data_IF_387930026948
#
_entry.id   IF_387930026948
#
_cell.length_a   1.000
_cell.length_b   1.000
_cell.length_c   1.000
_cell.angle_alpha   90.00
_cell.angle_beta   90.00
_cell.angle_gamma   90.00
#
_symmetry.space_group_name_H-M   'P 1'
#
loop_
_entity.id
_entity.type
_entity.pdbx_description
1 polymer ?
#
# COMPACT_ATOMS: atom_id res chain seq x y z
N UNK A 1 -1.38 23.51 -15.97
CA UNK A 1 -2.26 24.92 -15.99
C UNK A 1 -1.78 25.67 -15.67
N UNK A 2 -1.64 25.10 -14.06
CA UNK A 2 -0.91 25.91 -12.75
C UNK A 2 0.21 26.54 -13.28
N UNK A 3 1.43 25.45 -13.75
CA UNK A 3 2.88 25.67 -14.44
C UNK A 3 2.85 26.47 -15.47
N UNK A 4 2.09 26.93 -16.19
CA UNK A 4 1.98 28.04 -17.08
C UNK A 4 1.19 28.76 -16.64
N UNK A 5 1.11 29.09 -16.12
CA UNK A 5 0.64 30.69 -15.04
C UNK A 5 -1.15 30.52 -15.23
N UNK A 6 -1.33 29.80 -15.89
CA UNK A 6 -3.58 29.88 -15.72
C UNK A 6 -3.93 29.90 -13.89
N UNK A 7 -4.39 30.50 -13.87
CA UNK A 7 -4.78 30.90 -12.15
C UNK A 7 -5.72 29.37 -12.08
N UNK A 8 -5.95 28.96 -10.60
CA UNK A 8 -6.54 27.68 -10.01
C UNK A 8 -7.68 27.73 -10.54
N UNK A 9 -8.68 28.83 -10.38
CA UNK A 9 -9.97 29.25 -10.80
C UNK A 9 -10.36 28.90 -12.62
N UNK A 10 -9.67 29.06 -12.84
CA UNK A 10 -9.96 29.39 -14.34
C UNK A 10 -9.34 28.00 -14.92
N UNK A 11 -8.39 26.93 -14.12
CA UNK A 11 -7.80 25.62 -14.16
C UNK A 11 -9.51 24.26 -13.88
N UNK A 12 -9.65 25.26 -12.95
CA UNK A 12 -10.94 24.25 -12.41
C UNK A 12 -12.00 24.39 -13.09
N UNK A 13 -12.73 25.49 -14.03
CA UNK A 13 -13.53 25.78 -14.43
C UNK A 13 -13.45 25.11 -16.40
N UNK A 14 -12.26 24.86 -16.77
CA UNK A 14 -11.63 24.32 -17.63
C UNK A 14 -11.98 23.09 -17.73
N UNK A 15 -10.65 22.44 -16.36
CA UNK A 15 -11.01 21.01 -15.92
C UNK A 15 -13.04 20.09 -15.92
N UNK A 16 -13.57 21.45 -15.57
CA UNK A 16 -15.31 20.96 -15.30
C UNK A 16 -15.96 20.31 -16.68
N UNK A 17 -15.71 21.37 -17.74
CA UNK A 17 -15.95 21.24 -18.74
C UNK A 17 -15.29 19.98 -19.67
N UNK A 18 -13.75 19.65 -19.68
CA UNK A 18 -13.38 18.56 -20.25
C UNK A 18 -13.86 17.09 -19.27
N UNK A 19 -13.93 16.99 -17.91
CA UNK A 19 -14.50 15.88 -17.20
C UNK A 19 -15.81 15.33 -17.26
N UNK A 20 -15.66 13.96 -17.05
CA UNK A 20 -17.19 13.22 -16.94
C UNK A 20 -17.77 13.36 -16.01
N UNK A 21 -19.01 12.84 -15.78
CA UNK A 21 -19.71 12.32 -14.42
C UNK A 21 -18.81 10.92 -14.09
N UNK A 22 -18.85 11.08 -12.56
CA UNK A 22 -18.78 12.17 -11.24
C UNK A 22 -17.81 12.73 -10.86
N UNK A 23 -16.67 12.56 -11.48
CA UNK A 23 -15.91 14.00 -11.38
C UNK A 23 -16.51 15.26 -11.60
N UNK A 24 -16.89 15.49 -12.37
CA UNK A 24 -17.53 16.91 -12.79
C UNK A 24 -18.27 17.91 -11.64
N UNK A 25 -18.65 16.62 -10.52
CA UNK A 25 -19.43 17.64 -9.81
C UNK A 25 -18.61 18.27 -9.23
N UNK A 26 -17.41 17.06 -8.51
CA UNK A 26 -16.43 17.31 -7.53
C UNK A 26 -16.17 18.69 -7.83
N UNK A 27 -15.40 18.94 -9.35
CA UNK A 27 -14.12 20.09 -9.84
C UNK A 27 -15.14 21.10 -9.58
N UNK A 28 -16.78 20.86 -9.90
CA UNK A 28 -17.67 21.98 -9.44
C UNK A 28 -17.84 22.73 -8.31
N UNK A 29 -17.03 21.13 -7.35
CA UNK A 29 -17.49 21.81 -5.59
C UNK A 29 -16.07 23.07 -5.49
N UNK A 30 -15.17 22.14 -6.29
CA UNK A 30 -13.44 22.46 -5.50
C UNK A 30 -13.39 24.02 -6.72
N UNK A 31 -14.21 24.23 -7.39
CA UNK A 31 -14.31 25.86 -8.02
C UNK A 31 -15.25 26.35 -7.31
N UNK A 32 -16.76 26.13 -6.86
CA UNK A 32 -17.38 26.61 -6.14
C UNK A 32 -16.65 27.50 -4.30
N UNK A 33 -16.28 26.16 -3.69
CA UNK A 33 -15.49 26.76 -2.48
C UNK A 33 -14.38 27.53 -2.96
N UNK A 34 -13.16 28.03 -3.89
CA UNK A 34 -12.38 28.82 -4.04
C UNK A 34 -13.04 30.26 -4.67
N UNK A 35 -14.13 30.16 -5.36
CA UNK A 35 -15.21 31.15 -5.16
C UNK A 35 -15.81 32.05 -4.55
N UNK A 36 -16.13 31.05 -3.64
CA UNK A 36 -16.56 31.46 -1.68
C UNK A 36 -15.32 31.90 -0.91
N UNK A 37 -14.09 32.17 -1.42
CA UNK A 37 -12.88 32.80 -0.98
C UNK A 37 -12.62 31.50 0.21
N UNK A 38 -12.38 30.43 0.21
CA UNK A 38 -12.02 29.34 0.91
C UNK A 38 -10.41 29.36 0.42
N UNK A 39 -9.85 28.86 1.44
CA UNK A 39 -8.39 28.86 1.22
C UNK A 39 -7.90 27.26 -0.31
N UNK A 40 -6.62 27.74 -0.88
CA UNK A 40 -6.51 26.99 -1.82
C UNK A 40 -6.78 25.45 -1.00
N UNK A 41 -6.10 24.88 -0.13
CA UNK A 41 -6.11 23.43 0.81
C UNK A 41 -7.83 22.99 1.21
N UNK A 42 -8.22 24.16 1.25
CA UNK A 42 -9.97 24.03 1.49
C UNK A 42 -10.21 23.79 0.39
N UNK A 43 -10.38 24.28 -0.49
CA UNK A 43 -11.36 24.10 -1.41
C UNK A 43 -10.95 23.01 -2.64
N UNK A 44 -9.69 22.22 -1.82
CA UNK A 44 -9.29 20.49 -2.48
C UNK A 44 -9.78 19.33 -2.06
N UNK A 45 -10.32 19.92 -0.66
CA UNK A 45 -11.01 18.94 0.00
C UNK A 45 -11.65 17.44 0.10
N UNK A 46 -12.83 17.92 -1.23
CA UNK A 46 -13.55 17.01 -2.02
C UNK A 46 -13.17 15.61 -2.82
N UNK A 47 -11.44 15.92 -2.61
CA UNK A 47 -10.69 15.16 -3.37
C UNK A 47 -10.51 13.90 -2.47
N UNK A 48 -11.24 14.11 -1.46
CA UNK A 48 -11.14 13.21 -0.24
C UNK A 48 -9.72 12.41 -0.37
N UNK A 49 -8.48 13.51 -0.10
CA UNK A 49 -6.90 13.04 -0.23
C UNK A 49 -6.93 12.37 1.36
N UNK A 50 -5.92 11.54 1.40
CA UNK A 50 -5.34 11.41 2.62
C UNK A 50 -4.75 12.63 3.62
N UNK A 51 -4.52 12.77 4.93
CA UNK A 51 -3.95 13.27 5.70
C UNK A 51 -3.05 14.23 5.52
N UNK A 52 -1.57 12.49 4.99
CA UNK A 52 -0.47 13.43 4.79
C UNK A 52 -0.48 14.42 2.65
N UNK A 53 -1.15 13.87 2.59
CA UNK A 53 -1.66 14.73 1.11
C UNK A 53 -2.05 15.86 1.64
N UNK A 54 -3.38 16.03 2.36
CA UNK A 54 -3.66 17.38 2.57
C UNK A 54 -2.87 17.94 3.82
N UNK A 55 -1.73 17.44 4.66
CA UNK A 55 -1.48 18.66 5.55
C UNK A 55 0.10 19.33 4.22
N UNK A 56 0.33 18.61 3.07
CA UNK A 56 1.17 18.69 1.87
C UNK A 56 0.63 20.10 1.15
N UNK A 57 -0.82 19.94 0.90
CA UNK A 57 -1.05 20.91 0.67
C UNK A 57 -1.20 22.44 1.11
N UNK A 58 -1.47 22.27 2.64
CA UNK A 58 -1.51 23.36 3.53
C UNK A 58 -0.41 23.79 3.44
N UNK A 59 1.08 22.81 3.58
CA UNK A 59 2.14 23.73 3.32
C UNK A 59 2.35 24.41 2.46
N UNK A 60 2.29 23.60 1.24
CA UNK A 60 2.02 24.77 -0.12
C UNK A 60 1.52 26.06 0.09
N UNK A 61 0.52 26.25 0.55
CA UNK A 61 -0.45 27.23 0.43
C UNK A 61 0.54 28.20 1.65
N UNK A 62 1.00 27.42 2.61
CA UNK A 62 1.44 28.64 3.71
C UNK A 62 2.58 29.31 3.30
N UNK A 63 3.43 28.27 2.73
CA UNK A 63 4.47 28.52 2.29
C UNK A 63 4.44 29.40 0.66
N UNK A 64 3.81 29.43 0.47
CA UNK A 64 2.90 30.75 -0.77
C UNK A 64 3.22 29.58 -2.20
N UNK A 65 3.47 28.63 -1.50
CA UNK A 65 4.17 27.56 -3.50
C UNK A 65 3.60 25.86 -3.56
N UNK A 66 1.95 26.72 -3.92
CA UNK A 66 0.94 25.25 -3.98
C UNK A 66 1.68 24.62 -5.32
N UNK A 67 2.18 25.51 -6.48
CA UNK A 67 2.91 24.55 -7.30
C UNK A 67 3.72 23.43 -7.14
N UNK A 68 4.81 23.84 -6.30
CA UNK A 68 5.96 22.75 -5.54
C UNK A 68 5.53 22.05 -4.75
N UNK A 69 4.12 21.90 -4.11
CA UNK A 69 4.12 20.44 -3.20
C UNK A 69 2.56 19.89 -4.06
N UNK A 70 2.05 20.69 -4.93
CA UNK A 70 1.29 19.84 -5.65
C UNK A 70 2.00 18.66 -6.48
N UNK A 71 3.14 19.20 -7.49
CA UNK A 71 4.06 17.96 -8.16
C UNK A 71 4.59 16.82 -7.19
N UNK A 72 4.62 17.43 -5.94
CA UNK A 72 5.18 16.43 -4.85
C UNK A 72 4.04 15.08 -4.65
N UNK A 73 2.82 16.01 -4.39
CA UNK A 73 1.28 15.15 -4.54
C UNK A 73 1.59 14.29 -5.74
N UNK A 74 1.55 14.89 -7.06
CA UNK A 74 1.79 14.01 -7.83
C UNK A 74 2.07 12.88 -8.50
N UNK A 75 3.62 12.93 -8.07
CA UNK A 75 4.35 12.33 -7.74
C UNK A 75 4.51 10.76 -7.10
N UNK A 76 3.71 11.09 -5.67
CA UNK A 76 3.20 10.52 -4.73
C UNK A 76 1.94 9.87 -4.99
N UNK A 77 0.87 9.90 -5.55
CA UNK A 77 -0.67 9.81 -6.75
C UNK A 77 0.08 8.96 -8.01
N UNK A 78 0.61 8.88 -8.90
CA UNK A 78 1.23 8.36 -9.80
C UNK A 78 2.48 7.19 -9.07
N UNK A 79 3.10 7.22 -7.94
CA UNK A 79 3.70 5.94 -7.96
C UNK A 79 2.86 5.17 -7.47
N UNK A 80 1.30 5.24 -6.54
CA UNK A 80 0.55 4.31 -6.11
C UNK A 80 -0.16 3.73 -7.14
N UNK A 81 -0.39 4.76 -8.01
CA UNK A 81 -1.05 4.10 -9.20
C UNK A 81 -0.26 3.01 -10.22
N UNK A 82 1.06 3.00 -9.82
CA UNK A 82 1.80 2.35 -10.81
C UNK A 82 2.35 1.41 -9.90
N UNK A 83 2.58 0.93 -8.50
CA UNK A 83 2.59 0.23 -7.75
C UNK A 83 1.06 -0.69 -7.67
N UNK A 84 -0.39 -0.03 -7.87
CA UNK A 84 -1.67 -0.80 -7.83
C UNK A 84 -1.46 -1.51 -9.05
N UNK A 85 -1.08 -1.11 -10.06
CA UNK A 85 -0.94 -1.44 -11.61
C UNK A 85 -0.21 -2.25 -11.97
N UNK A 86 0.81 -2.70 -11.29
CA UNK A 86 1.95 -3.79 -11.14
C UNK A 86 1.49 -4.76 -9.93
N UNK A 87 1.01 -4.73 -9.14
CA UNK A 87 0.03 -5.00 -8.50
C UNK A 87 -0.54 -6.35 -8.99
N UNK A 88 -1.94 -5.65 -9.12
CA UNK A 88 -2.95 -6.06 -10.10
C UNK A 88 -2.42 -6.92 -11.46
N UNK A 89 -2.00 -6.51 -12.41
CA UNK A 89 -0.70 -7.05 -12.81
C UNK A 89 -0.19 -8.57 -13.06
N UNK A 90 0.33 -9.03 -12.12
CA UNK A 90 1.17 -9.83 -10.97
C UNK A 90 -0.18 -10.77 -10.77
N UNK A 91 -1.22 -10.56 -10.01
CA UNK A 91 -2.32 -10.85 -9.52
C UNK A 91 -2.95 -11.41 -10.33
N UNK A 92 -3.06 -11.23 -11.36
CA UNK A 92 -4.46 -11.48 -12.09
C UNK A 92 -4.41 -13.20 -13.05
N UNK A 93 -3.07 -13.17 -13.09
CA UNK A 93 -2.77 -14.88 -13.85
C UNK A 93 -2.71 -15.72 -12.44
N UNK A 94 -2.40 -15.66 -11.32
CA UNK A 94 -2.52 -16.66 -10.36
C UNK A 94 -4.17 -16.78 -9.89
N UNK A 95 -4.86 -15.76 -9.61
CA UNK A 95 -6.03 -15.33 -9.71
C UNK A 95 -6.72 -16.39 -10.92
N UNK A 96 -6.37 -16.39 -12.03
CA UNK A 96 -7.29 -17.53 -13.25
C UNK A 96 -6.99 -18.92 -12.50
N UNK A 97 -5.69 -19.03 -12.79
CA UNK A 97 -5.18 -20.28 -12.24
C UNK A 97 -5.59 -20.77 -10.94
N UNK A 98 -5.67 -20.62 -10.02
CA UNK A 98 -6.12 -20.82 -8.84
C UNK A 98 -7.48 -20.64 -8.85
N UNK A 99 -8.62 -19.89 -9.84
CA UNK A 99 -10.09 -20.37 -9.66
C UNK A 99 -10.26 -21.73 -10.65
N UNK A 100 -9.31 -21.48 -11.91
CA UNK A 100 -9.78 -22.85 -12.46
C UNK A 100 -9.38 -24.19 -11.70
N UNK A 101 -8.10 -23.89 -11.08
CA UNK A 101 -7.84 -25.31 -10.26
C UNK A 101 -8.62 -25.40 -9.04
N UNK A 102 -9.46 -24.56 -8.17
CA UNK A 102 -10.76 -24.50 -7.16
C UNK A 102 -12.02 -25.34 -8.18
N UNK A 103 -12.22 -24.63 -9.26
CA UNK A 103 -13.48 -25.85 -10.28
C UNK A 103 -13.04 -27.15 -10.38
N UNK A 104 -11.62 -27.47 -10.72
CA UNK A 104 -11.64 -28.49 -11.39
C UNK A 104 -11.27 -29.42 -10.21
N UNK A 105 -10.85 -28.88 -8.68
CA UNK A 105 -11.47 -29.48 -7.36
C UNK A 105 -12.78 -30.01 -6.77
N UNK A 106 -13.20 -28.78 -6.85
CA UNK A 106 -14.78 -29.33 -6.66
C UNK A 106 -15.71 -29.97 -7.72
N UNK A 107 -15.39 -29.88 -9.15
CA UNK A 107 -15.81 -31.07 -9.80
C UNK A 107 -15.58 -32.24 -9.73
N UNK A 108 -13.58 -32.68 -8.88
CA UNK A 108 -13.49 -34.21 -8.82
C UNK A 108 -14.32 -34.29 -7.72
N UNK A 109 -14.32 -33.71 -6.36
CA UNK A 109 -14.41 -34.20 -4.83
C UNK A 109 -16.15 -34.14 -5.29
N UNK A 110 -16.61 -34.07 -6.02
CA UNK A 110 -18.71 -33.84 -6.39
C UNK A 110 -19.05 -34.80 -6.98
N UNK A 111 -17.76 -34.79 -8.08
CA UNK A 111 -18.53 -36.37 -9.38
C UNK A 111 -17.29 -37.68 -9.29
N UNK A 112 -16.66 -36.82 -9.78
CA UNK A 112 -15.48 -38.66 -10.33
C UNK A 112 -14.86 -39.05 -9.22
N UNK A 113 -14.63 -37.99 -7.63
CA UNK A 113 -14.10 -39.06 -6.33
C UNK A 113 -15.34 -39.75 -5.91
N UNK A 114 -16.66 -39.31 -5.63
CA UNK A 114 -17.89 -40.73 -4.98
C UNK A 114 -17.98 -41.66 -5.91
N UNK A 115 -17.85 -41.66 -7.76
CA UNK A 115 -18.01 -42.32 -8.68
C UNK A 115 -16.75 -43.55 -8.52
N UNK A 116 -15.79 -43.43 -7.95
CA UNK A 116 -14.98 -44.27 -7.82
C UNK A 116 -14.45 -44.89 -6.59
N UNK A 117 -15.29 -44.37 -5.50
CA UNK A 117 -15.66 -44.69 -4.33
C UNK A 117 -16.69 -45.82 -4.69
N UNK A 118 -17.57 -46.15 -5.68
CA UNK A 118 -18.49 -46.79 -5.97
C UNK A 118 -18.26 -48.19 -7.28
N UNK A 119 -16.85 -47.76 -7.07
CA UNK A 119 -16.57 -48.73 -7.88
C UNK A 119 -15.07 -49.22 -7.19
N UNK A 120 -14.77 -49.05 -5.83
CA UNK A 120 -14.07 -49.35 -5.24
C UNK A 120 -14.36 -50.81 -4.37
N UNK A 121 -13.53 -51.65 -4.17
CA UNK A 121 -14.12 -52.60 -2.89
C UNK A 121 -13.86 -51.79 -1.30
N UNK A 122 -14.93 -51.49 -0.79
CA UNK A 122 -14.54 -51.20 0.49
C UNK A 122 -13.91 -51.49 1.35
N UNK A 123 -13.15 -53.10 1.46
CA UNK A 123 -12.21 -53.50 2.23
C UNK A 123 -10.69 -53.71 1.80
N UNK A 124 -10.60 -52.88 0.54
CA UNK A 124 -9.52 -52.47 0.28
C UNK A 124 -8.86 -51.51 0.41
N UNK A 125 -9.46 -50.16 0.79
CA UNK A 125 -9.41 -49.12 0.84
C UNK A 125 -8.86 -48.86 2.06
N UNK A 126 -7.92 -48.00 2.42
CA UNK A 126 -7.18 -47.35 3.78
C UNK A 126 -8.09 -46.76 4.67
N UNK A 127 -8.22 -46.84 5.99
CA UNK A 127 -9.31 -46.71 6.98
C UNK A 127 -9.25 -45.18 6.88
N UNK A 128 -8.33 -44.40 6.27
CA UNK A 128 -8.86 -42.92 6.08
C UNK A 128 -9.78 -42.46 5.16
N UNK A 129 -9.28 -43.43 4.44
CA UNK A 129 -10.44 -42.86 2.74
C UNK A 129 -11.75 -43.78 3.37
N UNK A 130 -11.78 -44.91 3.99
CA UNK A 130 -13.52 -45.57 4.36
C UNK A 130 -14.30 -44.30 5.25
N UNK A 131 -14.10 -43.44 5.82
CA UNK A 131 -14.59 -42.17 6.75
C UNK A 131 -15.28 -41.52 5.50
N UNK A 132 -14.36 -41.65 4.44
CA UNK A 132 -14.88 -40.77 2.85
C UNK A 132 -16.33 -41.29 1.74
N UNK A 133 -16.57 -42.90 2.24
CA UNK A 133 -17.69 -43.67 1.94
C UNK A 133 -19.50 -43.35 2.11
N UNK A 134 -19.01 -41.88 3.37
CA UNK A 134 -20.63 -41.44 3.94
C UNK A 134 -20.76 -40.92 2.97
N UNK A 135 -22.27 -40.76 2.76
CA UNK A 135 -22.61 -39.89 1.57
C UNK A 135 -22.58 -38.04 1.89
N UNK A 136 -22.33 -37.65 3.43
CA UNK A 136 -21.49 -36.28 3.23
C UNK A 136 -20.38 -36.25 3.06
N UNK A 137 -19.72 -37.00 3.35
CA UNK A 137 -18.37 -36.67 2.87
C UNK A 137 -18.15 -36.02 1.54
N UNK A 138 -18.77 -35.90 0.71
CA UNK A 138 -18.28 -35.39 -0.71
C UNK A 138 -18.71 -33.75 -0.29
N UNK A 139 -19.62 -33.45 0.49
CA UNK A 139 -19.88 -31.98 0.78
C UNK A 139 -19.22 -31.40 1.94
N UNK A 140 -18.50 -32.52 2.84
CA UNK A 140 -17.29 -32.39 3.72
C UNK A 140 -16.11 -31.52 3.06
N UNK A 141 -15.40 -32.47 1.99
CA UNK A 141 -14.35 -32.66 1.05
C UNK A 141 -14.34 -31.01 -0.04
N UNK A 142 -16.13 -30.88 -0.27
CA UNK A 142 -16.18 -29.63 -1.25
C UNK A 142 -16.26 -28.42 -0.48
N UNK A 143 -16.29 -28.59 0.31
CA UNK A 143 -16.23 -27.49 1.67
C UNK A 143 -14.78 -26.92 2.10
N UNK A 144 -13.81 -27.91 1.99
CA UNK A 144 -11.94 -27.21 2.09
C UNK A 144 -11.82 -26.13 1.85
N UNK A 145 -12.13 -26.29 0.65
CA UNK A 145 -11.35 -25.24 -0.17
C UNK A 145 -12.18 -23.86 0.51
N UNK A 146 -13.53 -24.11 0.20
CA UNK A 146 -14.03 -22.77 0.86
C UNK A 146 -14.35 -22.22 2.19
N UNK A 147 -13.63 -23.05 2.88
CA UNK A 147 -13.51 -23.02 4.69
C UNK A 147 -11.60 -22.26 4.79
N UNK A 148 -10.71 -22.93 3.55
CA UNK A 148 -9.64 -22.33 3.71
C UNK A 148 -9.56 -20.88 3.14
N UNK A 149 -10.71 -20.81 2.07
CA UNK A 149 -10.53 -18.88 1.44
C UNK A 149 -11.19 -18.32 2.51
N UNK A 150 -12.37 -18.95 3.41
CA UNK A 150 -12.80 -18.05 4.56
C UNK A 150 -11.78 -17.98 5.39
N UNK A 151 -11.23 -18.70 6.16
CA UNK A 151 -10.03 -18.02 7.07
C UNK A 151 -8.41 -18.12 7.04
N UNK A 152 -8.61 -17.93 5.22
CA UNK A 152 -7.38 -16.99 4.91
C UNK A 152 -7.91 -15.30 4.80
N UNK A 153 -9.40 -15.09 4.54
CA UNK A 153 -10.09 -13.79 4.54
C UNK A 153 -9.93 -13.15 6.26
N UNK A 154 -10.65 -14.24 7.09
CA UNK A 154 -10.73 -14.11 8.41
C UNK A 154 -9.42 -13.67 9.03
N UNK A 155 -8.69 -14.52 8.70
CA UNK A 155 -7.14 -14.30 9.08
C UNK A 155 -6.47 -12.98 8.71
N UNK A 156 -6.40 -12.21 7.67
CA UNK A 156 -6.50 -11.16 6.80
C UNK A 156 -6.43 -9.69 7.61
N UNK A 157 -7.85 -10.30 7.67
CA UNK A 157 -9.23 -8.96 8.53
C UNK A 157 -8.85 -8.90 9.99
N UNK A 158 -8.42 -10.21 10.57
CA UNK A 158 -8.58 -10.06 12.14
C UNK A 158 -6.93 -9.58 12.49
N UNK A 159 -5.97 -9.66 11.52
CA UNK A 159 -4.25 -9.47 11.91
C UNK A 159 -4.82 -8.23 11.54
N UNK A 160 -4.21 -7.52 12.67
CA UNK A 160 -4.70 -6.02 12.75
C UNK A 160 -3.38 -5.58 11.66
N UNK A 161 -3.78 -4.77 10.50
CA UNK A 161 -2.77 -3.97 9.76
C UNK A 161 -1.35 -3.14 10.78
N UNK A 162 -2.22 -2.89 11.46
CA UNK A 162 -0.88 -1.92 12.60
C UNK A 162 0.06 -3.02 13.31
N UNK A 163 -0.11 -4.50 13.14
CA UNK A 163 1.07 -5.01 13.03
C UNK A 163 1.86 -5.57 11.89
N UNK A 164 1.29 -5.46 11.28
CA UNK A 164 2.24 -6.01 9.82
C UNK A 164 3.30 -4.57 9.26
N UNK A 165 2.11 -3.56 9.77
CA UNK A 165 3.11 -2.22 9.45
C UNK A 165 4.35 -2.16 10.83
N UNK A 166 4.50 -3.16 11.20
CA UNK A 166 5.79 -3.59 12.45
C UNK A 166 6.71 -4.32 12.02
N UNK A 167 6.19 -5.53 10.96
CA UNK A 167 7.10 -6.08 10.62
C UNK A 167 8.59 -5.28 9.80
N UNK A 168 9.70 -5.76 10.19
CA UNK A 168 10.78 -5.32 9.52
C UNK A 168 10.79 -5.10 8.32
N UNK A 169 10.56 -5.80 7.72
CA UNK A 169 10.54 -5.85 5.80
C UNK A 169 9.73 -4.57 5.28
N UNK A 170 8.85 -4.36 6.47
CA UNK A 170 7.93 -2.70 6.16
C UNK A 170 8.39 -1.44 6.50
N UNK A 171 9.12 -1.61 7.62
CA UNK A 171 9.37 -0.32 8.19
C UNK A 171 10.34 0.25 7.50
N UNK A 172 11.41 -0.25 6.23
CA UNK A 172 12.01 0.87 5.32
C UNK A 172 11.21 1.16 4.95
N UNK A 173 9.91 1.25 3.79
CA UNK A 173 9.03 1.52 2.96
C UNK A 173 8.19 2.80 4.11
N UNK A 174 8.04 2.51 5.46
CA UNK A 174 7.21 3.57 6.22
C UNK A 174 8.84 4.79 6.26
N UNK A 175 10.00 4.64 6.50
CA UNK A 175 10.81 5.45 6.95
C UNK A 175 11.30 6.10 5.82
N UNK A 176 11.32 5.97 4.49
CA UNK A 176 11.33 6.25 3.38
C UNK A 176 10.41 7.28 3.51
N UNK A 177 9.05 7.02 3.26
CA UNK A 177 7.95 7.08 2.97
C UNK A 177 7.83 8.90 4.23
N UNK A 178 8.33 8.81 5.58
CA UNK A 178 8.21 9.36 6.48
C UNK A 178 9.62 10.69 6.31
N UNK A 179 10.31 10.05 6.28
CA UNK A 179 11.65 10.94 5.30
C UNK A 179 11.28 11.64 4.47
N UNK A 180 10.31 10.99 3.50
CA UNK A 180 10.42 12.43 1.95
C UNK A 180 9.49 13.40 2.31
N UNK A 181 7.88 12.72 3.37
CA UNK A 181 7.16 13.91 3.70
C UNK A 181 7.62 15.08 4.25
N UNK A 182 9.25 14.70 5.04
CA UNK A 182 9.95 15.82 6.10
C UNK A 182 10.35 16.43 5.61
N UNK A 183 11.55 16.26 4.93
CA UNK A 183 12.31 16.59 3.61
C UNK A 183 11.36 17.78 2.69
N UNK A 184 10.03 17.59 1.96
CA UNK A 184 9.15 17.95 1.59
C UNK A 184 8.75 18.96 2.50
N UNK A 185 8.16 19.11 3.85
CA UNK A 185 7.55 19.86 4.53
C UNK A 185 8.39 20.78 5.44
N UNK A 186 9.70 20.54 5.84
CA UNK A 186 10.87 21.47 6.52
C UNK A 186 11.38 21.50 5.65
N UNK A 187 11.62 21.35 4.18
CA UNK A 187 12.82 21.82 3.43
C UNK A 187 11.30 22.77 2.43
N UNK A 188 10.41 22.73 2.11
CA UNK A 188 9.54 24.14 1.92
C UNK A 188 9.39 25.19 2.57
N UNK A 189 9.43 24.82 4.00
CA UNK A 189 8.98 26.32 4.98
C UNK A 189 10.66 27.30 5.11
N UNK A 190 12.07 26.52 4.76
CA UNK A 190 12.97 26.72 5.60
C UNK A 190 13.56 27.27 3.73
N UNK A 191 12.92 26.50 2.70
CA UNK A 191 13.75 27.29 1.55
C UNK A 191 12.18 28.70 1.07
N UNK A 192 11.32 28.93 1.93
CA UNK A 192 10.51 29.41 1.69
C UNK A 192 11.14 31.05 2.60
N UNK A 193 11.77 31.17 3.56
CA UNK A 193 12.74 31.48 4.36
C UNK A 193 12.14 31.69 6.07
N UNK A 194 11.01 30.35 6.44
CA UNK A 194 10.80 30.35 7.71
C UNK A 194 11.89 29.98 8.39
N UNK A 195 12.34 30.65 9.64
CA UNK A 195 12.88 29.85 10.79
C UNK A 195 12.28 28.35 11.24
N UNK A 196 13.62 26.98 11.92
CA UNK A 196 12.72 26.20 11.77
C UNK A 196 12.24 26.28 13.00
N UNK A 197 12.14 27.14 14.13
CA UNK A 197 11.13 27.11 15.14
C UNK A 197 9.57 27.68 13.97
N UNK A 198 9.73 28.07 13.43
CA UNK A 198 8.15 28.51 12.80
C UNK A 198 7.95 27.50 12.03
N UNK A 199 8.30 26.85 11.55
CA UNK A 199 8.34 25.65 10.91
C UNK A 199 7.38 24.57 11.53
N UNK A 200 8.50 23.97 12.85
CA UNK A 200 7.88 22.94 13.62
C UNK A 200 6.58 23.56 14.43
N UNK A 201 6.36 24.86 14.63
CA UNK A 201 5.11 24.77 15.12
C UNK A 201 4.39 25.19 13.97
N UNK A 202 4.55 25.62 12.84
CA UNK A 202 3.28 25.38 12.04
C UNK A 202 2.63 23.77 11.52
N UNK A 203 4.19 23.11 11.75
CA UNK A 203 3.72 21.24 11.08
C UNK A 203 3.02 20.42 12.59
N UNK A 204 3.19 20.81 13.94
CA UNK A 204 3.14 20.17 14.94
C UNK A 204 1.16 20.66 14.73
N UNK A 205 0.58 21.92 14.56
CA UNK A 205 -0.54 22.19 14.83
C UNK A 205 -1.44 21.12 13.40
N UNK A 206 -2.51 20.44 14.55
CA UNK A 206 -3.39 19.67 13.68
C UNK A 206 -2.96 17.85 13.18
N UNK A 207 -1.66 17.28 14.48
CA UNK A 207 -1.62 16.23 14.09
C UNK A 207 -2.25 15.36 15.20
N UNK A 208 -2.68 14.48 15.58
CA UNK A 208 -2.83 13.12 16.44
C UNK A 208 -2.30 12.04 16.47
N UNK A 209 -0.90 11.89 15.41
CA UNK A 209 -0.42 10.83 14.55
C UNK A 209 0.95 10.90 14.67
N UNK A 210 1.11 10.02 14.60
CA UNK A 210 3.17 9.35 15.24
C UNK A 210 4.14 10.71 14.78
N UNK A 211 3.66 10.89 13.47
CA UNK A 211 4.36 12.04 12.84
C UNK A 211 4.28 13.86 13.30
N UNK A 212 3.06 14.01 14.31
CA UNK A 212 2.60 15.10 15.14
C UNK A 212 3.57 14.74 16.50
N UNK A 213 3.64 13.66 17.39
CA UNK A 213 4.85 13.68 18.05
C UNK A 213 6.28 13.74 17.66
N UNK A 214 6.10 12.64 16.39
CA UNK A 214 7.49 13.45 15.99
C UNK A 214 8.43 14.95 15.99
N UNK A 215 7.23 16.13 15.56
CA UNK A 215 7.38 17.44 15.07
C UNK A 215 7.54 18.24 16.37
N UNK A 216 6.64 17.48 17.57
CA UNK A 216 6.34 17.99 18.76
C UNK A 216 7.64 18.15 19.55
N UNK A 217 8.01 16.89 19.32
CA UNK A 217 9.73 16.58 20.12
C UNK A 217 10.85 17.18 19.31
N UNK A 218 11.10 17.35 18.44
CA UNK A 218 11.91 18.21 17.43
C UNK A 218 11.93 19.20 17.50
N UNK A 219 10.69 20.29 17.51
CA UNK A 219 10.50 21.56 18.70
C UNK A 219 10.85 21.33 19.67
N UNK A 220 10.54 20.57 20.21
CA UNK A 220 10.78 20.88 22.14
C UNK A 220 12.08 21.14 22.23
N UNK A 221 13.10 19.95 21.31
CA UNK A 221 14.58 19.62 21.75
C UNK A 221 15.13 21.11 20.58
N UNK A 222 14.98 21.59 19.64
CA UNK A 222 14.99 22.94 19.04
C UNK A 222 15.19 23.89 20.01
N UNK A 223 13.90 23.82 20.51
CA UNK A 223 13.86 25.24 21.76
C UNK A 223 15.00 24.98 23.28
N UNK A 224 15.41 23.50 23.39
CA UNK A 224 16.41 23.37 24.31
C UNK A 224 17.94 23.21 23.89
N UNK A 225 17.89 24.05 22.63
CA UNK A 225 19.13 24.51 21.87
C UNK A 225 20.11 23.01 21.14
N UNK A 226 19.24 21.82 21.31
CA UNK A 226 19.51 20.74 20.53
C UNK A 226 19.92 21.32 18.95
N UNK A 227 21.05 20.38 18.59
CA UNK A 227 21.15 20.56 16.81
C UNK A 227 19.92 19.28 16.35
N UNK A 228 19.58 20.22 15.30
CA UNK A 228 18.09 19.59 14.61
C UNK A 228 18.94 18.10 14.31
N UNK A 229 20.00 17.91 13.55
CA UNK A 229 20.40 16.04 12.90
C UNK A 229 20.77 15.56 14.86
N UNK A 230 21.05 15.38 15.95
CA UNK A 230 21.09 14.77 16.96
C UNK A 230 19.63 14.47 17.29
N UNK A 231 18.58 15.43 17.39
CA UNK A 231 17.08 15.79 17.38
C UNK A 231 16.78 14.23 16.64
N UNK A 232 16.83 14.03 15.38
CA UNK A 232 16.42 13.50 14.35
C UNK A 232 16.79 11.68 14.84
N UNK A 233 18.24 11.99 15.47
CA UNK A 233 19.33 10.50 15.64
C UNK A 233 18.15 9.77 16.51
N UNK A 234 17.98 10.50 17.41
CA UNK A 234 17.17 9.75 18.61
C UNK A 234 15.69 8.64 17.96
N UNK A 235 15.46 8.87 16.86
CA UNK A 235 14.33 8.00 15.90
C UNK A 235 14.78 6.94 15.06
N UNK A 236 13.83 6.03 14.79
CA UNK A 236 13.64 5.06 13.86
C UNK A 236 13.03 5.64 12.49
N UNK A 237 12.52 6.94 12.83
CA UNK A 237 11.56 7.20 11.40
C UNK A 237 11.86 7.97 10.79
N UNK A 238 13.23 8.23 10.53
CA UNK A 238 13.81 9.27 9.69
C UNK A 238 14.96 8.17 8.99
N UNK A 239 15.70 8.37 7.53
CA UNK A 239 16.42 7.91 6.88
C UNK A 239 17.82 8.34 7.49
N UNK A 240 18.66 7.12 7.59
CA UNK A 240 20.23 8.07 8.41
C UNK A 240 20.90 9.08 7.26
N UNK A 241 20.83 8.46 5.96
CA UNK A 241 20.81 9.65 5.02
C UNK A 241 20.50 10.98 4.96
N UNK A 242 18.78 10.93 5.56
CA UNK A 242 18.16 11.73 5.47
C UNK A 242 18.68 12.91 6.86
N UNK A 243 19.54 12.41 8.09
CA UNK A 243 20.05 12.70 8.86
C UNK A 243 21.30 13.52 8.82
N UNK A 244 21.83 12.77 7.91
CA UNK A 244 23.70 13.31 7.44
C UNK A 244 23.28 14.54 6.62
N UNK A 245 21.97 14.56 5.82
CA UNK A 245 21.70 15.77 5.08
C UNK A 245 21.60 17.32 5.92
N UNK A 246 20.52 16.70 6.61
CA UNK A 246 20.31 17.98 7.63
C UNK A 246 21.80 18.08 8.08
N UNK A 247 22.77 17.04 8.75
CA UNK A 247 23.77 17.91 8.93
C UNK A 247 24.93 18.31 8.46
N UNK A 248 25.13 17.90 7.22
CA UNK A 248 25.64 18.85 5.77
C UNK A 248 25.13 20.38 5.71
N UNK A 249 24.18 20.40 6.32
CA UNK A 249 23.14 21.58 5.93
C UNK A 249 23.46 23.13 6.87
N UNK A 250 24.06 22.33 7.55
CA UNK A 250 24.12 23.29 9.35
C UNK A 250 25.46 23.86 8.29
N UNK A 251 26.53 23.29 7.78
CA UNK A 251 27.69 23.70 7.20
C UNK A 251 27.67 24.95 6.33
N UNK A 252 26.62 24.45 5.44
CA UNK A 252 26.74 25.45 4.51
C UNK A 252 25.52 26.62 4.51
N UNK A 253 24.52 26.05 5.36
CA UNK A 253 23.36 26.90 5.52
C UNK A 253 22.47 27.12 5.02
N UNK A 254 22.23 26.00 3.55
CA UNK A 254 21.37 26.03 2.64
C UNK A 254 20.41 24.45 2.84
N UNK A 255 19.85 24.54 4.19
CA UNK A 255 19.13 23.58 4.24
C UNK A 255 17.68 22.74 3.89
N UNK A 256 16.97 24.27 3.45
CA UNK A 256 16.02 24.36 2.61
C UNK A 256 15.71 23.65 0.97
N UNK A 257 17.18 24.17 0.21
CA UNK A 257 17.51 23.45 -1.02
C UNK A 257 17.85 21.93 -0.81
N UNK A 258 18.89 21.80 0.50
CA UNK A 258 19.09 20.16 0.09
C UNK A 258 17.93 19.47 0.76
N UNK A 259 17.19 19.72 1.57
CA UNK A 259 16.34 18.68 1.52
C UNK A 259 15.22 18.35 0.70
N UNK A 260 14.92 19.56 -0.19
CA UNK A 260 13.65 19.47 -1.70
C UNK A 260 14.64 18.72 -2.13
N UNK A 261 16.26 18.64 -2.96
CA UNK A 261 17.12 17.95 -3.25
C UNK A 261 16.52 16.52 -3.00
N UNK A 262 16.99 16.08 -1.97
CA UNK A 262 17.09 14.92 -0.89
C UNK A 262 15.48 14.33 -1.16
N UNK A 263 14.40 14.91 -1.26
CA UNK A 263 13.55 14.15 -1.81
C UNK A 263 13.44 13.77 -2.68
N UNK A 264 13.80 14.06 -3.99
CA UNK A 264 14.09 13.12 -4.93
C UNK A 264 14.46 12.17 -5.04
N UNK A 265 15.86 11.55 -4.56
CA UNK A 265 16.63 10.37 -4.41
C UNK A 265 15.57 9.83 -3.12
N UNK A 266 14.64 10.11 -2.17
CA UNK A 266 14.00 9.53 -1.54
C UNK A 266 12.82 8.82 -1.85
N UNK A 267 12.11 9.92 -3.39
CA UNK A 267 11.73 9.25 -4.14
C UNK A 267 11.76 8.06 -4.88
N UNK A 268 13.08 7.62 -5.35
CA UNK A 268 13.52 6.66 -6.16
C UNK A 268 14.11 5.78 -5.24
N UNK A 269 14.26 5.98 -3.91
CA UNK A 269 14.37 4.65 -3.07
C UNK A 269 13.57 4.19 -3.08
N UNK A 270 12.25 4.68 -2.94
CA UNK A 270 11.21 4.25 -2.52
C UNK A 270 10.18 3.53 -3.17
N UNK A 271 10.34 3.96 -4.68
CA UNK A 271 10.30 2.95 -6.25
C UNK A 271 11.00 1.98 -5.89
N UNK A 272 12.45 1.72 -5.29
CA UNK A 272 12.68 0.15 -5.59
C UNK A 272 12.66 -0.39 -4.88
N UNK A 273 12.34 0.27 -3.76
CA UNK A 273 12.11 -0.87 -2.35
C UNK A 273 10.79 -1.24 -2.62
N UNK A 274 9.98 -0.56 -3.54
CA UNK A 274 8.26 -1.03 -3.54
C UNK A 274 8.46 -1.89 -4.87
N UNK A 275 8.95 -1.58 -5.59
CA UNK A 275 9.20 -2.96 -6.88
C UNK A 275 10.20 -4.47 -6.05
N UNK A 276 11.07 -4.04 -5.28
CA UNK A 276 12.08 -4.96 -4.56
C UNK A 276 11.03 -6.04 -3.81
N UNK A 277 9.88 -5.07 -3.24
CA UNK A 277 8.30 -5.62 -2.34
C UNK A 277 7.71 -6.46 -2.91
N UNK A 278 7.58 -6.02 -4.60
CA UNK A 278 6.02 -6.99 -5.45
C UNK A 278 6.92 -7.95 -5.83
N UNK A 279 8.40 -8.42 -6.24
CA UNK A 279 9.19 -9.08 -6.98
C UNK A 279 9.04 -10.03 -5.81
N UNK A 280 9.42 -10.18 -4.10
CA UNK A 280 8.90 -11.05 -3.04
C UNK A 280 7.90 -11.83 -3.14
N UNK A 281 6.78 -11.01 -3.31
CA UNK A 281 5.56 -11.75 -3.66
C UNK A 281 5.07 -12.64 -4.86
N UNK A 282 6.11 -12.64 -5.82
CA UNK A 282 5.83 -13.82 -6.66
C UNK A 282 6.17 -14.93 -5.83
N UNK A 283 7.52 -15.22 -5.77
CA UNK A 283 7.31 -16.34 -5.27
C UNK A 283 6.47 -17.20 -3.86
N UNK A 284 6.11 -15.89 -3.36
CA UNK A 284 4.75 -16.84 -2.42
C UNK A 284 3.88 -17.08 -3.26
N UNK A 285 2.45 -16.48 -4.44
CA UNK A 285 2.12 -16.57 -4.80
C UNK A 285 1.99 -18.11 -5.72
N UNK A 286 3.18 -18.30 -6.60
CA UNK A 286 3.71 -19.35 -7.29
C UNK A 286 3.85 -20.64 -6.35
N UNK A 287 4.75 -20.48 -5.46
CA UNK A 287 4.80 -21.10 -4.63
C UNK A 287 3.70 -22.10 -3.81
N UNK A 288 2.29 -21.32 -3.32
CA UNK A 288 0.69 -21.61 -2.79
C UNK A 288 0.32 -22.24 -4.22
N UNK A 289 0.33 -21.75 -5.46
CA UNK A 289 0.25 -22.50 -6.82
C UNK A 289 0.91 -24.13 -6.84
N UNK A 290 1.97 -24.30 -6.72
CA UNK A 290 2.80 -25.47 -6.97
C UNK A 290 1.77 -26.42 -5.87
N UNK A 291 1.70 -25.86 -4.28
CA UNK A 291 1.68 -26.47 -3.26
C UNK A 291 0.11 -26.90 -3.45
N UNK A 292 -0.58 -26.36 -4.14
CA UNK A 292 -2.03 -26.27 -4.52
C UNK A 292 -2.14 -27.70 -5.65
N UNK A 293 -1.18 -27.00 -6.76
CA UNK A 293 -1.44 -28.30 -7.96
C UNK A 293 -1.05 -29.51 -7.45
N UNK A 294 0.00 -29.92 -6.83
CA UNK A 294 0.85 -30.62 -6.05
C UNK A 294 -0.14 -31.61 -5.35
N UNK A 295 -1.26 -30.77 -4.53
CA UNK A 295 -2.31 -31.18 -3.47
C UNK A 295 -3.20 -31.82 -4.13
N UNK A 296 -3.36 -30.67 -5.40
CA UNK A 296 -4.61 -31.63 -6.47
C UNK A 296 -4.08 -32.73 -7.20
N UNK A 297 -3.10 -32.72 -7.67
CA UNK A 297 -2.60 -34.09 -8.17
C UNK A 297 -2.47 -35.92 -7.46
N UNK A 298 -1.75 -35.52 -6.26
CA UNK A 298 -1.44 -36.56 -5.33
C UNK A 298 -3.61 -36.82 -5.02
N UNK A 299 -4.00 -36.28 -4.51
CA UNK A 299 -5.45 -36.33 -4.33
C UNK A 299 -6.22 -37.20 -5.41
N UNK A 300 -5.85 -36.67 -6.65
CA UNK A 300 -6.04 -37.43 -8.05
C UNK A 300 -5.35 -38.79 -8.37
N UNK A 301 -4.24 -38.52 -8.15
CA UNK A 301 -3.62 -39.94 -8.50
C UNK A 301 -3.84 -41.44 -7.19
N UNK A 302 -3.98 -41.01 -6.14
CA UNK A 302 -4.03 -42.18 -5.47
C UNK A 302 -5.24 -42.62 -5.80
N UNK A 303 -6.52 -42.27 -5.96
CA UNK A 303 -8.04 -43.48 -6.42
C UNK A 303 -7.50 -43.90 -7.89
N UNK A 304 -7.26 -43.35 -8.88
CA UNK A 304 -6.89 -43.75 -9.95
C UNK A 304 -5.99 -45.30 -9.73
N UNK A 305 -4.27 -44.61 -8.98
CA UNK A 305 -3.70 -46.13 -8.61
C UNK A 305 -4.42 -47.11 -8.01
N UNK A 306 -5.38 -47.08 -7.03
CA UNK A 306 -6.23 -48.13 -6.39
C UNK A 306 -6.88 -48.66 -7.22
N UNK A 307 -7.52 -47.74 -7.95
CA UNK A 307 -8.81 -48.75 -9.29
C UNK A 307 -8.23 -49.37 -9.82
N UNK A 308 -6.55 -48.98 -10.38
CA UNK A 308 -5.87 -49.88 -11.55
C UNK A 308 -5.60 -51.17 -10.62
N UNK A 309 -5.08 -51.26 -9.77
CA UNK A 309 -4.54 -52.17 -8.77
C UNK A 309 -5.86 -53.06 -8.56
N UNK A 310 -7.09 -52.75 -8.67
CA UNK A 310 -7.75 -53.67 -8.29
C UNK A 310 -8.41 -54.59 -9.52
N UNK A 311 -8.24 -53.50 -10.71
CA UNK A 311 -8.59 -54.38 -11.83
C UNK A 311 -7.68 -55.75 -11.76
N UNK A 312 -8.83 -57.12 -12.57
CA UNK A 312 -7.88 -58.08 -12.52
C UNK A 312 -7.11 -58.11 -13.93
N UNK A 313 -6.01 -58.56 -13.53
CA UNK A 313 -5.04 -59.41 -14.45
C UNK A 313 -4.65 -60.76 -13.81
#
# INVERSE_FOLDING_TARGET
>A
MLSKGISAKETLLILKRFERHPFSKVVGEMARRLENGESFSASLEPLALTNALKRLLFVGEKTERPLLVLRQIVKLLDLETEMRSKFWKMIRYPLVLATSLFLLFFFYALYVFPSLLEMSDPKTLPSFLQLLLHPAAKYVLASIPVLLLIFSYLFFRLFPLTRILRLKPLQRLIRLYYSYLFTIEVGSFIDAGFSLEETFRHLEQGQANKKGHLYARLHAKQQAGEPLAEALGEDEIIEAETIGIVHLARESGDLGPLLLEQATLLHEAMEEELEKKLLWIEPILYGGLTIMTGTLFLILYYPIQLAIQQLPF
#
